data_IF_796536937268
#
_entry.id   IF_796536937268
#
_cell.length_a   1.000
_cell.length_b   1.000
_cell.length_c   1.000
_cell.angle_alpha   90.00
_cell.angle_beta   90.00
_cell.angle_gamma   90.00
#
_symmetry.space_group_name_H-M   'P 1'
#
loop_
_entity.id
_entity.type
_entity.pdbx_description
1 polymer ?
2 polymer ?
3 water ?
#
# COMPACT_ATOMS: atom_id res chain seq x y z
N UNK A 7 -14.14 25.52 -23.87
CA UNK A 7 -14.33 24.59 -22.77
C UNK A 7 -13.99 25.26 -21.45
N UNK A 8 -14.88 25.10 -20.46
CA UNK A 8 -14.68 25.64 -19.13
C UNK A 8 -14.46 24.47 -18.17
N UNK A 9 -13.49 24.63 -17.26
CA UNK A 9 -13.18 23.61 -16.26
C UNK A 9 -13.79 24.04 -14.94
N UNK A 10 -14.59 23.17 -14.34
CA UNK A 10 -15.16 23.40 -13.04
C UNK A 10 -14.62 22.37 -12.06
N UNK A 11 -14.28 22.77 -10.83
CA UNK A 11 -13.83 21.78 -9.85
C UNK A 11 -14.97 20.87 -9.42
N UNK A 12 -14.70 19.58 -9.42
CA UNK A 12 -15.61 18.62 -8.82
C UNK A 12 -15.60 18.79 -7.31
N UNK A 13 -16.64 18.28 -6.66
CA UNK A 13 -16.64 18.23 -5.20
C UNK A 13 -15.35 17.60 -4.67
N UNK A 14 -14.83 16.57 -5.35
CA UNK A 14 -13.64 15.87 -4.89
C UNK A 14 -12.39 16.53 -5.45
N UNK A 15 -11.47 16.90 -4.56
CA UNK A 15 -10.24 17.53 -4.99
C UNK A 15 -9.49 16.64 -5.97
N UNK A 16 -8.87 17.27 -6.96
CA UNK A 16 -8.16 16.54 -7.98
C UNK A 16 -9.03 16.01 -9.10
N UNK A 17 -10.35 16.16 -8.99
CA UNK A 17 -11.29 15.76 -10.02
C UNK A 17 -11.98 17.02 -10.55
N UNK A 18 -12.30 17.03 -11.84
CA UNK A 18 -12.85 18.21 -12.47
C UNK A 18 -13.96 17.85 -13.44
N UNK A 19 -14.71 18.86 -13.85
CA UNK A 19 -15.74 18.73 -14.86
C UNK A 19 -15.38 19.65 -16.03
N UNK A 20 -15.29 19.08 -17.22
CA UNK A 20 -15.08 19.86 -18.43
C UNK A 20 -16.44 20.16 -19.05
N UNK A 21 -16.80 21.45 -19.09
CA UNK A 21 -18.08 21.90 -19.60
C UNK A 21 -17.91 22.41 -21.03
N UNK A 22 -18.52 21.70 -21.97
CA UNK A 22 -18.52 22.12 -23.37
C UNK A 22 -19.76 21.62 -24.05
N UNK A 23 -19.61 21.08 -25.26
CA UNK A 23 -20.73 20.40 -25.90
C UNK A 23 -21.36 19.41 -24.95
N UNK A 24 -20.54 18.54 -24.36
CA UNK A 24 -20.94 17.64 -23.29
C UNK A 24 -20.23 18.05 -22.01
N UNK A 25 -20.80 17.62 -20.88
CA UNK A 25 -20.17 17.77 -19.58
C UNK A 25 -19.45 16.46 -19.27
N UNK A 26 -18.12 16.53 -19.12
CA UNK A 26 -17.30 15.33 -18.97
C UNK A 26 -16.51 15.39 -17.67
N UNK A 27 -16.39 14.23 -17.04
CA UNK A 27 -15.51 14.07 -15.89
C UNK A 27 -14.08 13.95 -16.38
N UNK A 28 -13.18 14.75 -15.80
CA UNK A 28 -11.79 14.78 -16.25
C UNK A 28 -10.85 14.85 -15.06
N UNK A 29 -9.61 14.44 -15.31
CA UNK A 29 -8.50 14.66 -14.39
C UNK A 29 -7.42 15.47 -15.10
N UNK A 30 -6.57 16.11 -14.31
CA UNK A 30 -5.50 16.94 -14.85
C UNK A 30 -4.30 16.04 -15.20
N UNK A 31 -3.88 16.07 -16.46
CA UNK A 31 -2.92 15.08 -16.94
C UNK A 31 -1.54 15.31 -16.31
N UNK A 32 -1.01 14.29 -15.62
CA UNK A 32 0.34 14.37 -15.08
C UNK A 32 1.40 14.18 -16.16
N UNK A 33 1.03 13.69 -17.33
CA UNK A 33 1.96 13.51 -18.45
C UNK A 33 1.34 14.18 -19.67
N UNK A 34 1.34 15.51 -19.72
CA UNK A 34 0.63 16.21 -20.80
C UNK A 34 1.04 15.72 -22.18
N UNK A 35 0.06 15.68 -23.07
CA UNK A 35 0.26 15.18 -24.42
C UNK A 35 0.16 13.67 -24.54
N UNK A 36 0.18 12.95 -23.43
CA UNK A 36 0.17 11.50 -23.43
C UNK A 36 -1.21 11.00 -23.04
N UNK A 37 -1.83 10.23 -23.93
CA UNK A 37 -3.01 9.45 -23.59
C UNK A 37 -2.56 8.04 -23.21
N UNK A 38 -3.26 7.45 -22.26
CA UNK A 38 -2.84 6.14 -21.74
C UNK A 38 -3.54 5.01 -22.47
N UNK A 39 -4.81 5.20 -22.85
CA UNK A 39 -5.62 4.12 -23.39
C UNK A 39 -6.64 4.68 -24.39
N UNK A 40 -6.25 5.70 -25.15
CA UNK A 40 -7.09 6.24 -26.19
C UNK A 40 -8.09 7.28 -25.74
N UNK A 41 -8.08 7.65 -24.45
CA UNK A 41 -9.01 8.62 -23.92
C UNK A 41 -8.73 10.01 -24.49
N UNK A 42 -9.78 10.83 -24.57
CA UNK A 42 -9.63 12.15 -25.15
C UNK A 42 -8.90 13.09 -24.20
N UNK A 43 -8.02 13.91 -24.76
CA UNK A 43 -7.34 14.95 -24.02
C UNK A 43 -7.91 16.30 -24.43
N UNK A 44 -8.12 17.16 -23.45
CA UNK A 44 -8.74 18.47 -23.66
C UNK A 44 -7.78 19.52 -23.10
N UNK A 45 -7.36 20.44 -23.95
CA UNK A 45 -6.48 21.52 -23.52
C UNK A 45 -7.29 22.79 -23.33
N UNK A 46 -7.08 23.44 -22.19
CA UNK A 46 -7.83 24.63 -21.80
C UNK A 46 -6.84 25.77 -21.59
N UNK A 47 -7.10 26.90 -22.24
CA UNK A 47 -6.23 28.07 -22.11
C UNK A 47 -6.57 28.82 -20.83
N UNK A 48 -5.56 29.07 -20.01
CA UNK A 48 -5.74 29.82 -18.78
C UNK A 48 -4.42 29.97 -18.03
N UNK A 55 2.90 37.70 -23.85
CA UNK A 55 3.10 36.39 -23.22
C UNK A 55 1.98 35.43 -23.61
N UNK A 56 2.33 34.25 -24.13
CA UNK A 56 1.30 33.31 -24.60
C UNK A 56 0.48 32.78 -23.46
N UNK A 57 -0.83 32.60 -23.63
CA UNK A 57 -1.65 32.00 -22.58
C UNK A 57 -1.15 30.60 -22.21
N UNK A 58 -1.25 30.27 -20.94
CA UNK A 58 -0.83 28.96 -20.46
C UNK A 58 -1.92 27.93 -20.75
N UNK A 59 -1.50 26.73 -21.11
CA UNK A 59 -2.41 25.63 -21.43
C UNK A 59 -2.26 24.53 -20.39
N UNK A 60 -3.40 24.00 -19.94
CA UNK A 60 -3.46 22.89 -19.00
C UNK A 60 -4.29 21.78 -19.63
N UNK A 61 -3.75 20.57 -19.66
CA UNK A 61 -4.39 19.47 -20.35
C UNK A 61 -5.08 18.55 -19.35
N UNK A 62 -6.32 18.20 -19.65
CA UNK A 62 -7.12 17.27 -18.85
C UNK A 62 -7.41 16.05 -19.70
N UNK A 63 -7.74 14.95 -19.02
CA UNK A 63 -8.05 13.68 -19.65
C UNK A 63 -9.45 13.25 -19.26
N UNK A 64 -10.23 12.81 -20.25
CA UNK A 64 -11.59 12.38 -19.97
C UNK A 64 -11.56 11.06 -19.22
N UNK A 65 -12.36 10.98 -18.16
CA UNK A 65 -12.48 9.81 -17.29
C UNK A 65 -13.87 9.24 -17.52
N UNK A 66 -13.95 8.17 -18.31
CA UNK A 66 -15.24 7.62 -18.71
C UNK A 66 -15.76 6.65 -17.67
N UNK A 67 -16.91 6.93 -17.04
CA UNK A 67 -17.39 6.03 -15.97
C UNK A 67 -17.83 4.67 -16.46
N UNK A 68 -18.08 4.50 -17.77
CA UNK A 68 -18.33 3.18 -18.32
C UNK A 68 -17.07 2.34 -18.43
N UNK A 69 -15.88 2.94 -18.29
CA UNK A 69 -14.62 2.26 -18.48
C UNK A 69 -13.82 2.15 -17.18
N UNK A 70 -14.33 2.67 -16.08
CA UNK A 70 -13.60 2.71 -14.82
C UNK A 70 -14.59 2.62 -13.67
N UNK A 71 -14.44 1.60 -12.83
CA UNK A 71 -15.36 1.43 -11.71
C UNK A 71 -15.30 2.62 -10.76
N UNK A 72 -14.10 3.13 -10.49
CA UNK A 72 -13.97 4.28 -9.60
C UNK A 72 -14.69 5.51 -10.15
N UNK A 73 -14.53 5.81 -11.44
CA UNK A 73 -15.26 6.91 -12.03
C UNK A 73 -16.78 6.70 -11.90
N UNK A 74 -17.25 5.48 -12.12
CA UNK A 74 -18.66 5.18 -11.93
C UNK A 74 -19.11 5.50 -10.50
N UNK A 75 -18.29 5.13 -9.52
CA UNK A 75 -18.61 5.47 -8.14
C UNK A 75 -18.68 6.96 -7.91
N UNK A 76 -17.72 7.71 -8.46
CA UNK A 76 -17.72 9.17 -8.32
C UNK A 76 -18.99 9.75 -8.93
N UNK A 77 -19.41 9.24 -10.09
CA UNK A 77 -20.63 9.74 -10.73
C UNK A 77 -21.86 9.46 -9.88
N UNK A 78 -21.84 8.40 -9.09
CA UNK A 78 -22.95 8.12 -8.20
C UNK A 78 -23.04 9.01 -6.98
N UNK A 79 -21.99 9.78 -6.69
CA UNK A 79 -22.02 10.75 -5.61
C UNK A 79 -21.45 10.23 -4.29
N UNK A 80 -20.32 9.53 -4.35
CA UNK A 80 -19.61 9.16 -3.14
C UNK A 80 -19.29 10.39 -2.29
N UNK A 81 -19.58 10.31 -1.00
CA UNK A 81 -19.33 11.45 -0.12
C UNK A 81 -17.86 11.55 0.26
N UNK A 82 -17.20 10.41 0.49
CA UNK A 82 -15.79 10.35 0.83
C UNK A 82 -15.08 9.44 -0.16
N UNK A 83 -14.01 9.97 -0.76
CA UNK A 83 -13.24 9.22 -1.75
C UNK A 83 -11.93 8.68 -1.17
N UNK A 84 -11.31 9.38 -0.22
CA UNK A 84 -10.04 9.00 0.37
C UNK A 84 -8.87 9.02 -0.63
N UNK A 85 -9.18 9.35 -1.87
CA UNK A 85 -8.19 9.55 -2.93
C UNK A 85 -8.26 11.02 -3.29
N UNK A 86 -7.13 11.72 -3.15
CA UNK A 86 -7.10 13.16 -3.24
C UNK A 86 -5.65 13.59 -3.42
N UNK A 87 -5.40 14.85 -3.76
CA UNK A 87 -4.02 15.31 -3.90
C UNK A 87 -3.19 15.02 -2.66
N UNK A 88 -1.99 14.49 -2.87
CA UNK A 88 -1.07 14.18 -1.78
C UNK A 88 -1.28 12.84 -1.11
N UNK A 89 -2.34 12.12 -1.44
CA UNK A 89 -2.60 10.87 -0.76
C UNK A 89 -1.74 9.74 -1.33
N UNK A 90 -1.45 8.77 -0.48
CA UNK A 90 -0.80 7.52 -0.86
C UNK A 90 -1.89 6.45 -0.98
N UNK A 91 -1.97 5.81 -2.15
CA UNK A 91 -3.05 4.90 -2.48
C UNK A 91 -2.48 3.54 -2.88
N UNK A 92 -2.95 2.49 -2.24
CA UNK A 92 -2.64 1.12 -2.65
C UNK A 92 -3.80 0.68 -3.53
N UNK A 93 -3.52 0.46 -4.81
CA UNK A 93 -4.51 0.07 -5.80
C UNK A 93 -4.32 -1.39 -6.17
N UNK A 94 -5.26 -2.23 -5.74
CA UNK A 94 -5.24 -3.66 -6.02
C UNK A 94 -6.12 -3.94 -7.22
N UNK A 95 -5.58 -4.68 -8.19
CA UNK A 95 -6.29 -4.96 -9.43
C UNK A 95 -6.00 -3.91 -10.48
N UNK A 96 -4.73 -3.50 -10.57
CA UNK A 96 -4.38 -2.36 -11.41
C UNK A 96 -4.46 -2.65 -12.91
N UNK A 97 -4.51 -3.92 -13.32
CA UNK A 97 -4.72 -4.29 -14.71
C UNK A 97 -3.68 -3.56 -15.58
N UNK A 98 -4.06 -2.95 -16.69
CA UNK A 98 -3.10 -2.28 -17.57
C UNK A 98 -2.87 -0.82 -17.18
N UNK A 99 -3.50 -0.34 -16.12
CA UNK A 99 -3.26 1.01 -15.63
C UNK A 99 -4.22 2.08 -16.07
N UNK A 100 -5.36 1.73 -16.67
CA UNK A 100 -6.29 2.76 -17.14
C UNK A 100 -6.84 3.58 -15.97
N UNK A 101 -7.51 2.93 -15.02
CA UNK A 101 -8.01 3.66 -13.86
C UNK A 101 -6.88 4.22 -13.01
N UNK A 102 -5.80 3.44 -12.85
CA UNK A 102 -4.66 3.89 -12.07
C UNK A 102 -4.11 5.21 -12.62
N UNK A 103 -4.13 5.38 -13.94
CA UNK A 103 -3.62 6.63 -14.50
C UNK A 103 -4.40 7.84 -13.99
N UNK A 104 -5.71 7.69 -13.82
CA UNK A 104 -6.52 8.78 -13.28
C UNK A 104 -6.28 8.97 -11.78
N UNK A 105 -6.13 7.88 -11.04
CA UNK A 105 -5.76 8.01 -9.63
C UNK A 105 -4.43 8.75 -9.51
N UNK A 106 -3.48 8.44 -10.39
CA UNK A 106 -2.21 9.16 -10.43
C UNK A 106 -2.43 10.65 -10.70
N UNK A 107 -3.30 11.00 -11.64
CA UNK A 107 -3.62 12.41 -11.88
C UNK A 107 -4.19 13.06 -10.61
N UNK A 108 -5.07 12.34 -9.92
CA UNK A 108 -5.73 12.92 -8.74
C UNK A 108 -4.72 13.18 -7.64
N UNK A 109 -3.90 12.17 -7.29
CA UNK A 109 -3.01 12.35 -6.13
C UNK A 109 -1.87 13.31 -6.47
N UNK A 110 -1.50 13.43 -7.74
CA UNK A 110 -0.54 14.44 -8.14
C UNK A 110 0.88 14.17 -7.70
N UNK A 111 1.75 15.16 -7.87
CA UNK A 111 3.18 14.97 -7.58
C UNK A 111 3.48 14.70 -6.12
N UNK A 112 2.59 15.08 -5.19
CA UNK A 112 2.84 14.87 -3.77
C UNK A 112 2.25 13.55 -3.27
N UNK A 113 1.53 12.80 -4.11
CA UNK A 113 0.97 11.52 -3.76
C UNK A 113 1.71 10.38 -4.44
N UNK A 114 1.25 9.17 -4.15
CA UNK A 114 1.83 7.96 -4.73
C UNK A 114 0.72 6.96 -4.94
N UNK A 115 0.81 6.20 -6.03
CA UNK A 115 -0.09 5.08 -6.29
C UNK A 115 0.76 3.83 -6.37
N UNK A 116 0.55 2.93 -5.41
CA UNK A 116 1.15 1.60 -5.48
C UNK A 116 0.17 0.70 -6.22
N UNK A 117 0.56 0.25 -7.41
CA UNK A 117 -0.38 -0.38 -8.35
C UNK A 117 -0.02 -1.85 -8.48
N UNK A 118 -0.86 -2.71 -7.90
CA UNK A 118 -0.60 -4.14 -7.82
C UNK A 118 -1.45 -4.87 -8.85
N UNK A 119 -0.79 -5.68 -9.68
CA UNK A 119 -1.46 -6.49 -10.70
C UNK A 119 -0.72 -7.80 -10.82
N UNK A 120 -1.45 -8.91 -10.87
CA UNK A 120 -0.79 -10.22 -10.90
C UNK A 120 -0.53 -10.70 -12.32
N UNK A 121 -1.36 -10.32 -13.30
CA UNK A 121 -1.26 -10.88 -14.64
C UNK A 121 -0.22 -10.13 -15.46
N UNK A 122 0.61 -10.88 -16.17
CA UNK A 122 1.76 -10.28 -16.85
C UNK A 122 1.41 -9.55 -18.14
N UNK A 123 0.40 -10.01 -18.90
CA UNK A 123 0.06 -9.26 -20.11
C UNK A 123 -0.38 -7.85 -19.76
N UNK A 124 -1.38 -7.64 -18.90
CA UNK A 124 -1.68 -6.25 -18.48
C UNK A 124 -0.55 -5.64 -17.68
N UNK A 125 0.13 -6.44 -16.87
CA UNK A 125 1.21 -5.91 -16.04
C UNK A 125 2.30 -5.25 -16.85
N UNK A 126 2.64 -5.82 -18.01
CA UNK A 126 3.64 -5.20 -18.86
C UNK A 126 3.19 -3.82 -19.32
N UNK A 127 1.90 -3.68 -19.64
CA UNK A 127 1.37 -2.38 -20.03
C UNK A 127 1.34 -1.42 -18.84
N UNK A 128 1.06 -1.93 -17.65
CA UNK A 128 1.11 -1.11 -16.43
C UNK A 128 2.49 -0.53 -16.21
N UNK A 129 3.54 -1.38 -16.33
CA UNK A 129 4.91 -0.88 -16.18
C UNK A 129 5.19 0.20 -17.21
N UNK A 130 4.80 -0.03 -18.47
CA UNK A 130 5.10 0.91 -19.53
C UNK A 130 4.47 2.27 -19.26
N UNK A 131 3.20 2.29 -18.86
CA UNK A 131 2.57 3.57 -18.60
C UNK A 131 3.14 4.22 -17.34
N UNK A 132 3.56 3.41 -16.37
CA UNK A 132 4.15 3.96 -15.16
C UNK A 132 5.45 4.69 -15.44
N UNK A 133 6.17 4.27 -16.49
CA UNK A 133 7.45 4.93 -16.80
C UNK A 133 7.27 6.42 -17.04
N UNK A 134 6.09 6.86 -17.46
CA UNK A 134 5.83 8.26 -17.75
C UNK A 134 5.23 9.00 -16.56
N UNK A 135 4.98 8.31 -15.45
CA UNK A 135 4.33 8.87 -14.27
C UNK A 135 5.12 8.45 -13.04
N UNK A 136 6.05 9.29 -12.58
CA UNK A 136 6.90 8.89 -11.44
C UNK A 136 6.15 8.70 -10.14
N UNK A 137 4.87 9.07 -10.03
CA UNK A 137 4.14 8.85 -8.80
C UNK A 137 3.41 7.50 -8.79
N UNK A 138 3.71 6.62 -9.74
CA UNK A 138 3.16 5.26 -9.77
C UNK A 138 4.30 4.27 -9.53
N UNK A 139 4.11 3.38 -8.56
CA UNK A 139 5.03 2.26 -8.34
C UNK A 139 4.33 1.00 -8.83
N UNK A 140 4.78 0.41 -9.95
CA UNK A 140 4.11 -0.78 -10.48
C UNK A 140 4.65 -2.02 -9.77
N UNK A 141 3.73 -2.87 -9.30
CA UNK A 141 4.05 -4.04 -8.50
C UNK A 141 3.36 -5.24 -9.14
N UNK A 142 4.12 -6.04 -9.87
CA UNK A 142 3.58 -7.23 -10.54
C UNK A 142 3.78 -8.42 -9.59
N UNK A 143 2.74 -8.72 -8.82
CA UNK A 143 2.81 -9.74 -7.79
C UNK A 143 1.39 -10.09 -7.40
N UNK A 144 1.25 -11.21 -6.67
CA UNK A 144 -0.04 -11.71 -6.19
C UNK A 144 -0.43 -10.97 -4.91
N UNK A 145 -1.51 -10.19 -4.97
CA UNK A 145 -2.00 -9.46 -3.80
C UNK A 145 -2.45 -10.36 -2.66
N UNK A 146 -2.57 -11.67 -2.89
CA UNK A 146 -2.82 -12.59 -1.79
C UNK A 146 -1.61 -12.73 -0.86
N UNK A 147 -0.43 -12.28 -1.30
CA UNK A 147 0.82 -12.47 -0.57
C UNK A 147 1.51 -11.14 -0.38
N UNK A 148 0.92 -10.22 0.38
CA UNK A 148 1.50 -8.87 0.50
C UNK A 148 2.87 -8.84 1.16
N UNK A 149 3.26 -9.88 1.91
CA UNK A 149 4.61 -9.89 2.44
C UNK A 149 5.62 -9.82 1.31
N UNK A 150 5.24 -10.30 0.13
CA UNK A 150 6.20 -10.40 -0.97
C UNK A 150 6.63 -9.03 -1.49
N UNK A 151 5.79 -8.00 -1.35
CA UNK A 151 6.13 -6.67 -1.84
C UNK A 151 6.17 -5.63 -0.74
N UNK A 152 6.31 -6.04 0.53
CA UNK A 152 6.31 -5.08 1.62
C UNK A 152 7.47 -4.10 1.54
N UNK A 153 8.57 -4.50 0.89
CA UNK A 153 9.69 -3.56 0.74
C UNK A 153 9.36 -2.43 -0.20
N UNK A 154 8.31 -2.56 -1.00
CA UNK A 154 7.96 -1.60 -2.02
C UNK A 154 6.90 -0.59 -1.60
N UNK A 155 6.29 -0.76 -0.43
CA UNK A 155 5.15 0.04 -0.02
C UNK A 155 5.36 0.61 1.37
N UNK A 156 4.97 1.88 1.53
CA UNK A 156 4.92 2.51 2.84
C UNK A 156 3.56 2.31 3.49
N UNK A 157 3.16 3.26 4.33
CA UNK A 157 1.80 3.27 4.85
C UNK A 157 0.94 4.13 3.93
N UNK A 158 -0.26 3.67 3.65
CA UNK A 158 -1.11 4.35 2.67
C UNK A 158 -2.34 4.92 3.37
N UNK A 159 -2.95 5.89 2.70
CA UNK A 159 -4.16 6.55 3.15
C UNK A 159 -5.42 5.86 2.66
N UNK A 160 -5.32 5.05 1.62
CA UNK A 160 -6.47 4.40 1.03
C UNK A 160 -6.02 3.10 0.38
N UNK A 161 -6.84 2.06 0.52
CA UNK A 161 -6.73 0.85 -0.30
C UNK A 161 -7.93 0.83 -1.22
N UNK A 162 -7.67 0.85 -2.53
CA UNK A 162 -8.70 0.67 -3.53
C UNK A 162 -8.55 -0.72 -4.14
N UNK A 163 -9.66 -1.44 -4.26
CA UNK A 163 -9.61 -2.81 -4.76
C UNK A 163 -10.66 -3.01 -5.85
N UNK A 164 -10.20 -3.44 -7.01
CA UNK A 164 -11.03 -3.83 -8.15
C UNK A 164 -10.47 -5.17 -8.63
N UNK A 165 -10.71 -6.20 -7.85
CA UNK A 165 -10.00 -7.46 -7.96
C UNK A 165 -10.85 -8.54 -8.60
N UNK A 166 -12.15 -8.50 -8.34
CA UNK A 166 -13.09 -9.43 -8.95
C UNK A 166 -12.62 -10.87 -8.76
N UNK A 167 -12.31 -11.22 -7.51
CA UNK A 167 -11.95 -12.57 -7.13
C UNK A 167 -12.86 -13.06 -6.00
N UNK A 168 -13.15 -14.36 -5.95
CA UNK A 168 -14.03 -14.85 -4.88
C UNK A 168 -13.47 -14.62 -3.49
N UNK A 169 -12.15 -14.67 -3.34
CA UNK A 169 -11.47 -14.46 -2.06
C UNK A 169 -10.94 -13.03 -1.93
N UNK A 170 -11.56 -12.06 -2.61
CA UNK A 170 -11.04 -10.70 -2.55
C UNK A 170 -11.13 -10.11 -1.14
N UNK A 171 -12.11 -10.55 -0.34
CA UNK A 171 -12.22 -10.03 1.02
C UNK A 171 -10.94 -10.28 1.82
N UNK A 172 -10.39 -11.50 1.72
CA UNK A 172 -9.14 -11.81 2.40
C UNK A 172 -7.98 -11.01 1.82
N UNK A 173 -7.95 -10.86 0.50
CA UNK A 173 -6.89 -10.08 -0.15
C UNK A 173 -6.91 -8.64 0.39
N UNK A 174 -8.09 -8.04 0.42
CA UNK A 174 -8.23 -6.68 0.92
C UNK A 174 -7.78 -6.61 2.37
N UNK A 175 -8.21 -7.56 3.18
CA UNK A 175 -7.84 -7.56 4.60
C UNK A 175 -6.33 -7.64 4.78
N UNK A 176 -5.69 -8.62 4.15
CA UNK A 176 -4.26 -8.80 4.36
C UNK A 176 -3.50 -7.54 4.02
N UNK A 177 -3.88 -6.88 2.91
CA UNK A 177 -3.16 -5.69 2.47
C UNK A 177 -3.45 -4.51 3.38
N UNK A 178 -4.68 -4.38 3.87
CA UNK A 178 -5.01 -3.31 4.79
C UNK A 178 -4.26 -3.47 6.11
N UNK A 179 -4.21 -4.68 6.65
CA UNK A 179 -3.49 -4.86 7.91
C UNK A 179 -2.01 -4.53 7.78
N UNK A 180 -1.42 -4.79 6.62
CA UNK A 180 0.01 -4.50 6.47
C UNK A 180 0.29 -3.02 6.21
N UNK A 181 -0.55 -2.34 5.39
CA UNK A 181 -0.17 -1.07 4.79
C UNK A 181 -1.12 0.10 5.05
N UNK A 182 -2.34 -0.15 5.52
CA UNK A 182 -3.31 0.92 5.60
C UNK A 182 -3.24 1.62 6.96
N UNK A 183 -3.07 2.93 6.93
CA UNK A 183 -3.07 3.70 8.15
C UNK A 183 -4.35 3.49 8.94
N UNK A 184 -4.23 3.56 10.27
CA UNK A 184 -5.42 3.67 11.11
C UNK A 184 -6.22 4.87 10.66
N UNK A 185 -7.54 4.70 10.56
CA UNK A 185 -8.48 5.70 10.08
C UNK A 185 -8.37 5.91 8.57
N UNK A 186 -7.54 5.14 7.87
CA UNK A 186 -7.49 5.21 6.43
C UNK A 186 -8.72 4.60 5.78
N UNK A 187 -8.82 4.80 4.47
CA UNK A 187 -10.00 4.41 3.73
C UNK A 187 -9.83 3.12 2.94
N UNK A 188 -10.96 2.44 2.73
CA UNK A 188 -11.05 1.28 1.87
C UNK A 188 -12.17 1.57 0.88
N UNK A 189 -11.87 1.48 -0.42
CA UNK A 189 -12.83 1.70 -1.47
C UNK A 189 -12.80 0.46 -2.35
N UNK A 190 -13.90 -0.30 -2.36
CA UNK A 190 -13.90 -1.63 -2.94
C UNK A 190 -15.03 -1.75 -3.95
N UNK A 191 -14.71 -2.23 -5.14
CA UNK A 191 -15.72 -2.62 -6.12
C UNK A 191 -16.07 -4.08 -5.90
N UNK A 192 -17.36 -4.37 -5.84
CA UNK A 192 -17.86 -5.72 -5.60
C UNK A 192 -18.73 -6.10 -6.79
N UNK A 193 -18.23 -7.02 -7.62
CA UNK A 193 -18.97 -7.57 -8.75
C UNK A 193 -19.55 -8.90 -8.28
N UNK A 194 -20.83 -8.89 -7.93
CA UNK A 194 -21.44 -10.06 -7.29
C UNK A 194 -21.21 -11.34 -8.09
N UNK A 195 -21.21 -11.23 -9.42
CA UNK A 195 -21.14 -12.44 -10.25
C UNK A 195 -19.82 -13.18 -10.06
N UNK A 196 -18.72 -12.45 -9.88
CA UNK A 196 -17.40 -13.05 -9.74
C UNK A 196 -17.07 -13.45 -8.29
N UNK A 197 -18.05 -13.42 -7.40
CA UNK A 197 -17.82 -13.81 -6.01
C UNK A 197 -18.60 -15.09 -5.70
N UNK A 202 -28.25 -14.21 -4.87
CA UNK A 202 -28.59 -12.94 -5.49
C UNK A 202 -27.56 -11.87 -5.11
N UNK A 203 -27.52 -10.79 -5.89
CA UNK A 203 -26.48 -9.78 -5.70
C UNK A 203 -26.56 -9.16 -4.32
N UNK A 204 -27.76 -8.76 -3.89
CA UNK A 204 -27.90 -8.06 -2.61
C UNK A 204 -27.42 -8.93 -1.45
N UNK A 205 -27.60 -10.25 -1.54
CA UNK A 205 -27.12 -11.14 -0.49
C UNK A 205 -25.59 -11.22 -0.51
N UNK A 206 -25.01 -11.28 -1.70
CA UNK A 206 -23.55 -11.30 -1.82
C UNK A 206 -22.97 -10.01 -1.25
N UNK A 207 -23.48 -8.85 -1.70
CA UNK A 207 -23.00 -7.58 -1.21
C UNK A 207 -22.99 -7.56 0.32
N UNK A 208 -24.11 -7.97 0.93
CA UNK A 208 -24.21 -7.93 2.39
C UNK A 208 -23.15 -8.81 3.05
N UNK A 209 -22.91 -10.01 2.49
CA UNK A 209 -21.92 -10.90 3.07
C UNK A 209 -20.51 -10.35 2.95
N UNK A 210 -20.17 -9.77 1.80
CA UNK A 210 -18.83 -9.21 1.64
C UNK A 210 -18.63 -8.02 2.57
N UNK A 211 -19.64 -7.17 2.73
CA UNK A 211 -19.54 -6.06 3.66
C UNK A 211 -19.36 -6.57 5.08
N UNK A 212 -19.98 -7.69 5.41
CA UNK A 212 -19.79 -8.26 6.74
C UNK A 212 -18.36 -8.75 6.94
N UNK A 213 -17.78 -9.39 5.92
CA UNK A 213 -16.38 -9.78 6.00
C UNK A 213 -15.48 -8.58 6.26
N UNK A 214 -15.81 -7.42 5.67
CA UNK A 214 -15.05 -6.22 5.95
C UNK A 214 -15.14 -5.85 7.43
N UNK A 215 -16.35 -5.89 7.99
CA UNK A 215 -16.51 -5.59 9.41
C UNK A 215 -15.64 -6.51 10.25
N UNK A 216 -15.54 -7.78 9.86
CA UNK A 216 -14.76 -8.75 10.62
C UNK A 216 -13.26 -8.48 10.52
N UNK A 217 -12.85 -7.62 9.59
CA UNK A 217 -11.46 -7.23 9.45
C UNK A 217 -11.22 -5.80 9.93
N UNK A 218 -12.12 -5.27 10.77
CA UNK A 218 -11.95 -3.97 11.42
C UNK A 218 -12.17 -2.81 10.44
N UNK A 219 -12.95 -3.04 9.39
CA UNK A 219 -13.29 -2.00 8.42
C UNK A 219 -14.75 -1.63 8.62
N UNK A 220 -15.01 -0.36 8.97
CA UNK A 220 -16.36 0.10 9.22
C UNK A 220 -16.98 0.61 7.93
N UNK A 221 -18.05 -0.01 7.43
CA UNK A 221 -18.68 0.50 6.21
C UNK A 221 -19.24 1.90 6.43
N UNK A 222 -19.02 2.77 5.45
CA UNK A 222 -19.53 4.13 5.46
C UNK A 222 -20.62 4.36 4.42
N UNK A 223 -20.41 3.90 3.20
CA UNK A 223 -21.36 4.13 2.12
C UNK A 223 -21.31 2.93 1.17
N UNK A 224 -22.44 2.68 0.50
CA UNK A 224 -22.54 1.59 -0.46
C UNK A 224 -23.41 2.11 -1.60
N UNK A 225 -22.85 2.15 -2.81
CA UNK A 225 -23.53 2.69 -3.97
C UNK A 225 -23.56 1.68 -5.10
N UNK A 226 -24.68 1.62 -5.81
CA UNK A 226 -24.73 0.88 -7.06
C UNK A 226 -23.94 1.63 -8.13
N UNK A 227 -23.43 0.89 -9.11
CA UNK A 227 -22.77 1.48 -10.26
C UNK A 227 -23.70 1.57 -11.47
N UNK A 228 -24.98 1.24 -11.32
CA UNK A 228 -25.95 1.57 -12.35
C UNK A 228 -25.98 3.09 -12.56
N UNK A 229 -26.14 3.55 -13.81
CA UNK A 229 -26.37 2.77 -15.02
C UNK A 229 -25.11 2.35 -15.76
N UNK A 230 -23.94 2.54 -15.14
CA UNK A 230 -22.67 2.23 -15.80
C UNK A 230 -22.39 0.72 -15.80
N UNK A 231 -22.73 0.04 -14.71
CA UNK A 231 -22.50 -1.39 -14.59
C UNK A 231 -23.73 -2.06 -14.01
N UNK A 232 -23.90 -3.34 -14.34
CA UNK A 232 -24.96 -4.16 -13.78
C UNK A 232 -24.41 -4.97 -12.61
N UNK A 233 -25.22 -5.08 -11.55
CA UNK A 233 -24.89 -5.90 -10.38
C UNK A 233 -23.46 -5.67 -9.89
N UNK A 234 -23.09 -4.40 -9.82
CA UNK A 234 -21.85 -3.99 -9.14
C UNK A 234 -22.21 -3.07 -8.00
N UNK A 236 -20.10 -0.40 -5.21
CA UNK A 236 -18.88 0.17 -4.64
C UNK A 236 -19.12 0.46 -3.16
N UNK A 237 -18.18 0.05 -2.32
CA UNK A 237 -18.30 0.17 -0.87
C UNK A 237 -17.13 0.98 -0.37
N UNK A 238 -17.41 1.98 0.47
CA UNK A 238 -16.40 2.80 1.12
C UNK A 238 -16.45 2.50 2.60
N UNK A 239 -15.29 2.29 3.20
CA UNK A 239 -15.18 1.99 4.61
C UNK A 239 -13.98 2.67 5.23
N UNK A 240 -13.95 2.66 6.55
CA UNK A 240 -12.83 3.24 7.31
C UNK A 240 -12.18 2.16 8.16
N UNK A 241 -10.85 2.07 8.05
CA UNK A 241 -10.08 1.08 8.80
C UNK A 241 -9.91 1.54 10.24
N UNK A 242 -10.33 0.70 11.18
CA UNK A 242 -10.22 0.98 12.62
C UNK A 242 -9.22 -0.02 13.19
N UNK A 243 -7.94 0.37 13.22
CA UNK A 243 -6.90 -0.59 13.57
C UNK A 243 -7.15 -1.23 14.94
N UNK A 244 -7.58 -0.44 15.93
CA UNK A 244 -7.83 -0.98 17.26
C UNK A 244 -9.17 -1.68 17.38
N UNK A 245 -9.95 -1.74 16.33
CA UNK A 245 -11.22 -2.42 16.32
C UNK A 245 -12.38 -1.46 16.18
N UNK A 246 -13.49 -1.97 15.64
CA UNK A 246 -14.69 -1.15 15.53
C UNK A 246 -15.08 -0.64 16.91
N UNK A 247 -15.48 0.64 16.97
CA UNK A 247 -15.82 1.27 18.25
C UNK A 247 -17.24 0.91 18.69
N UNK B 1 7.85 -21.76 23.42
CA UNK B 1 7.30 -21.91 24.80
C UNK B 1 6.23 -20.88 25.10
N UNK B 2 6.15 -20.47 26.37
CA UNK B 2 5.16 -19.48 26.76
C UNK B 2 5.51 -18.12 26.17
N UNK B 3 4.51 -17.24 26.10
CA UNK B 3 4.67 -15.95 25.46
C UNK B 3 5.78 -15.15 26.12
N UNK B 4 6.83 -14.89 25.37
CA UNK B 4 7.93 -14.06 25.84
C UNK B 4 7.84 -12.68 25.19
N UNK B 5 8.23 -11.63 25.90
CA UNK B 5 8.18 -10.29 25.29
C UNK B 5 9.10 -10.16 24.08
N UNK B 6 8.67 -9.30 23.14
CA UNK B 6 9.48 -8.95 22.00
C UNK B 6 10.64 -8.06 22.43
N UNK B 7 11.86 -8.44 22.03
CA UNK B 7 13.05 -7.69 22.41
C UNK B 7 13.62 -6.83 21.30
N UNK B 8 13.59 -7.33 20.06
CA UNK B 8 14.11 -6.64 18.90
C UNK B 8 13.11 -6.74 17.78
N UNK B 9 13.36 -5.99 16.72
CA UNK B 9 12.44 -5.89 15.60
C UNK B 9 13.25 -5.67 14.32
N UNK B 10 12.85 -6.36 13.26
CA UNK B 10 13.48 -6.25 11.95
C UNK B 10 12.55 -5.50 11.01
N UNK B 11 13.09 -4.52 10.30
CA UNK B 11 12.32 -3.84 9.28
C UNK B 11 13.14 -3.78 7.99
N UNK B 12 12.51 -4.15 6.87
CA UNK B 12 13.17 -4.18 5.57
C UNK B 12 12.78 -2.92 4.81
N UNK B 13 13.68 -1.96 4.75
CA UNK B 13 13.48 -0.76 3.96
C UNK B 13 13.89 -1.03 2.52
N UNK B 14 13.36 -0.26 1.57
CA UNK B 14 13.85 -0.38 0.19
C UNK B 14 15.32 -0.09 0.07
N UNK B 15 15.87 0.69 1.03
CA UNK B 15 17.26 1.10 1.01
C UNK B 15 18.19 0.25 1.88
N UNK B 16 17.66 -0.64 2.69
CA UNK B 16 18.50 -1.46 3.56
C UNK B 16 17.70 -2.07 4.69
N UNK B 17 18.41 -2.82 5.54
CA UNK B 17 17.78 -3.43 6.70
C UNK B 17 17.98 -2.55 7.93
N UNK B 18 16.99 -2.59 8.82
CA UNK B 18 17.05 -1.89 10.10
C UNK B 18 16.75 -2.86 11.23
N UNK B 19 17.55 -2.83 12.28
CA UNK B 19 17.26 -3.55 13.52
C UNK B 19 16.93 -2.52 14.59
N UNK B 20 15.79 -2.68 15.23
CA UNK B 20 15.33 -1.81 16.32
C UNK B 20 15.29 -2.60 17.62
N UNK B 21 15.59 -1.91 18.72
CA UNK B 21 15.33 -2.45 20.05
C UNK B 21 13.93 -2.07 20.48
N UNK B 22 13.17 -3.03 20.99
CA UNK B 22 11.82 -2.80 21.46
C UNK B 22 11.88 -2.46 22.95
N UNK B 23 11.48 -1.23 23.30
CA UNK B 23 11.54 -0.76 24.67
C UNK B 23 10.21 -0.87 25.40
N UNK B 24 9.12 -1.09 24.65
CA UNK B 24 7.80 -1.25 25.25
C UNK B 24 7.81 -2.33 26.32
N UNK B 25 7.33 -1.96 27.51
CA UNK B 25 7.14 -2.92 28.59
C UNK B 25 5.86 -3.71 28.31
N UNK B 26 5.95 -5.03 28.38
CA UNK B 26 4.89 -5.88 27.84
C UNK B 26 4.22 -6.73 28.90
N UNK B 27 4.12 -6.23 30.13
CA UNK B 27 3.32 -6.89 31.15
C UNK B 27 1.84 -6.74 30.82
N UNK B 28 1.14 -7.86 30.66
CA UNK B 28 -0.28 -7.86 30.37
C UNK B 28 -0.60 -6.94 29.18
N UNK B 29 0.21 -7.09 28.12
CA UNK B 29 0.08 -6.20 26.98
C UNK B 29 -1.28 -6.35 26.32
N UNK B 30 -1.91 -7.51 26.47
CA UNK B 30 -3.23 -7.71 25.86
C UNK B 30 -4.26 -6.73 26.38
N UNK B 31 -4.21 -6.43 27.68
CA UNK B 31 -5.14 -5.49 28.30
C UNK B 31 -4.87 -4.04 27.93
N UNK B 32 -3.79 -3.77 27.18
CA UNK B 32 -3.39 -2.41 26.86
C UNK B 32 -3.18 -2.21 25.37
N UNK B 33 -3.53 -3.21 24.55
CA UNK B 33 -3.19 -3.15 23.13
C UNK B 33 -3.80 -1.93 22.45
N UNK B 34 -5.06 -1.62 22.76
CA UNK B 34 -5.69 -0.45 22.16
C UNK B 34 -4.92 0.82 22.49
N UNK B 35 -4.47 0.96 23.74
CA UNK B 35 -3.73 2.15 24.14
C UNK B 35 -2.38 2.20 23.45
N UNK B 36 -1.70 1.06 23.34
CA UNK B 36 -0.45 1.01 22.59
C UNK B 36 -0.69 1.34 21.13
N UNK B 37 -1.75 0.78 20.55
CA UNK B 37 -2.02 1.05 19.13
C UNK B 37 -2.23 2.53 18.88
N UNK B 38 -2.81 3.24 19.84
CA UNK B 38 -2.99 4.68 19.68
C UNK B 38 -1.66 5.42 19.83
N UNK B 39 -0.78 4.96 20.72
CA UNK B 39 0.54 5.57 20.85
C UNK B 39 1.33 5.44 19.56
N UNK B 40 1.23 4.29 18.89
CA UNK B 40 2.03 4.05 17.70
C UNK B 40 1.76 5.08 16.61
N UNK B 41 0.54 5.64 16.56
CA UNK B 41 0.19 6.58 15.50
C UNK B 41 0.89 7.94 15.65
N UNK B 42 1.37 8.27 16.84
CA UNK B 42 2.03 9.55 17.11
C UNK B 42 3.54 9.33 17.19
N UNK B 43 4.29 10.03 16.35
CA UNK B 43 5.73 9.83 16.32
C UNK B 43 6.37 9.98 17.71
N UNK B 44 6.03 11.06 18.41
CA UNK B 44 6.62 11.31 19.72
C UNK B 44 6.40 10.15 20.67
N UNK B 45 5.15 9.69 20.77
CA UNK B 45 4.86 8.57 21.66
C UNK B 45 5.54 7.30 21.19
N UNK B 46 5.67 7.11 19.87
CA UNK B 46 6.28 5.88 19.35
C UNK B 46 7.74 5.78 19.74
N UNK B 47 8.43 6.91 19.94
CA UNK B 47 9.85 6.86 20.32
C UNK B 47 10.04 6.21 21.69
N UNK B 48 8.99 6.14 22.50
CA UNK B 48 9.05 5.40 23.75
C UNK B 48 9.08 3.89 23.52
N UNK B 49 8.54 3.43 22.39
CA UNK B 49 8.31 2.01 22.19
C UNK B 49 9.46 1.31 21.50
N UNK B 50 10.24 2.02 20.68
CA UNK B 50 11.32 1.40 19.92
C UNK B 50 12.44 2.40 19.72
N UNK B 51 13.62 1.89 19.40
CA UNK B 51 14.77 2.72 19.13
C UNK B 51 15.67 1.99 18.15
N UNK B 52 16.19 2.71 17.16
CA UNK B 52 17.05 2.12 16.16
C UNK B 52 18.35 1.65 16.79
N UNK B 53 18.74 0.42 16.47
CA UNK B 53 20.08 -0.09 16.80
C UNK B 53 21.03 0.11 15.65
N UNK B 54 20.63 -0.29 14.44
CA UNK B 54 21.49 -0.17 13.28
C UNK B 54 20.67 -0.15 12.00
N UNK B 55 21.05 0.72 11.08
CA UNK B 55 20.56 0.69 9.71
C UNK B 55 21.74 0.40 8.80
N UNK B 56 21.60 -0.63 7.98
CA UNK B 56 22.66 -1.10 7.08
C UNK B 56 22.18 -0.89 5.65
N UNK B 57 22.63 0.16 4.97
CA UNK B 57 22.16 0.38 3.58
C UNK B 57 22.71 -0.64 2.61
N UNK B 58 21.88 -1.02 1.64
CA UNK B 58 22.36 -1.78 0.50
C UNK B 58 23.41 -0.98 -0.27
N UNK B 59 24.36 -1.70 -0.87
CA UNK B 59 25.47 -1.05 -1.58
C UNK B 59 25.02 -0.35 -2.85
N UNK B 60 23.88 -0.73 -3.39
CA UNK B 60 23.42 -0.16 -4.65
C UNK B 60 22.18 -0.88 -5.13
N UNK B 61 21.75 -0.50 -6.34
CA UNK B 61 20.48 -0.99 -6.85
C UNK B 61 20.48 -2.49 -7.06
N UNK B 62 21.60 -3.07 -7.51
CA UNK B 62 21.65 -4.51 -7.75
C UNK B 62 21.48 -5.29 -6.46
N UNK B 63 22.18 -4.89 -5.40
CA UNK B 63 22.00 -5.58 -4.12
C UNK B 63 20.60 -5.37 -3.56
N UNK B 64 20.04 -4.16 -3.73
CA UNK B 64 18.68 -3.92 -3.26
C UNK B 64 17.69 -4.87 -3.94
N UNK B 65 17.82 -5.05 -5.24
CA UNK B 65 16.92 -5.96 -5.95
C UNK B 65 17.12 -7.41 -5.53
N UNK B 66 18.38 -7.83 -5.36
CA UNK B 66 18.62 -9.19 -4.85
C UNK B 66 17.94 -9.39 -3.52
N UNK B 67 17.97 -8.38 -2.65
CA UNK B 67 17.33 -8.50 -1.35
C UNK B 67 15.83 -8.41 -1.44
N UNK B 68 15.28 -7.55 -2.31
CA UNK B 68 13.83 -7.56 -2.52
C UNK B 68 13.37 -8.94 -2.97
N UNK B 69 14.13 -9.58 -3.86
CA UNK B 69 13.78 -10.93 -4.29
C UNK B 69 13.90 -11.94 -3.16
N UNK B 70 14.99 -11.90 -2.37
CA UNK B 70 15.14 -12.84 -1.27
C UNK B 70 14.04 -12.67 -0.24
N UNK B 71 13.77 -11.42 0.14
CA UNK B 71 12.73 -11.17 1.14
C UNK B 71 11.37 -11.60 0.60
N UNK B 72 11.11 -11.37 -0.70
CA UNK B 72 9.83 -11.79 -1.25
C UNK B 72 9.66 -13.31 -1.14
N UNK B 73 10.76 -14.06 -1.10
CA UNK B 73 10.72 -15.51 -1.02
C UNK B 73 11.03 -16.06 0.36
N UNK B 74 11.13 -15.20 1.37
CA UNK B 74 11.36 -15.65 2.73
C UNK B 74 12.77 -16.16 2.97
N UNK B 75 13.75 -15.64 2.23
CA UNK B 75 15.14 -16.05 2.32
C UNK B 75 16.00 -15.01 3.02
N UNK B 76 17.08 -15.49 3.63
CA UNK B 76 18.02 -14.65 4.36
C UNK B 76 19.24 -14.47 3.47
N UNK B 77 19.42 -13.24 2.97
CA UNK B 77 20.56 -12.87 2.16
C UNK B 77 21.81 -12.69 3.04
N UNK B 78 22.96 -12.50 2.38
CA UNK B 78 24.18 -12.21 3.13
C UNK B 78 24.06 -10.89 3.88
N UNK B 79 23.34 -9.91 3.31
CA UNK B 79 23.17 -8.64 3.99
C UNK B 79 22.28 -8.78 5.22
N UNK B 80 21.21 -9.58 5.13
CA UNK B 80 20.38 -9.78 6.31
C UNK B 80 21.10 -10.61 7.37
N UNK B 81 21.80 -11.65 6.96
CA UNK B 81 22.63 -12.38 7.91
C UNK B 81 23.59 -11.45 8.63
N UNK B 82 24.19 -10.50 7.90
CA UNK B 82 25.19 -9.62 8.51
C UNK B 82 24.57 -8.72 9.57
N UNK B 83 23.46 -8.05 9.25
CA UNK B 83 22.92 -7.10 10.23
C UNK B 83 22.43 -7.83 11.47
N UNK B 84 21.87 -9.03 11.30
CA UNK B 84 21.45 -9.80 12.48
C UNK B 84 22.65 -10.31 13.26
N UNK B 85 23.70 -10.75 12.56
CA UNK B 85 24.90 -11.25 13.24
C UNK B 85 25.57 -10.16 14.06
N UNK B 86 25.56 -8.94 13.56
CA UNK B 86 26.31 -7.86 14.20
C UNK B 86 25.50 -7.11 15.26
N UNK B 87 24.17 -7.14 15.20
CA UNK B 87 23.37 -6.26 16.04
C UNK B 87 22.36 -6.96 16.92
N UNK B 88 22.19 -8.26 16.80
CA UNK B 88 21.46 -8.97 17.84
C UNK B 88 22.44 -9.49 18.87
N UNK B 89 22.24 -9.24 20.16
CA UNK B 89 23.15 -9.79 21.17
C UNK B 89 23.27 -11.30 20.99
N UNK B 90 24.48 -11.81 21.22
CA UNK B 90 24.71 -13.24 21.11
C UNK B 90 24.18 -13.96 22.33
N UNK B 91 23.71 -15.18 22.13
CA UNK B 91 23.27 -16.00 23.24
C UNK B 91 24.43 -16.24 24.20
N UNK B 92 24.12 -16.29 25.49
CA UNK B 92 25.12 -16.50 26.52
C UNK B 92 24.56 -17.45 27.56
N UNK B 93 25.37 -17.77 28.57
CA UNK B 93 24.89 -18.59 29.68
C UNK B 93 23.91 -17.83 30.56
N UNK B 94 23.89 -16.51 30.51
CA UNK B 94 23.00 -15.72 31.33
C UNK B 94 21.75 -15.26 30.60
N UNK B 95 21.74 -15.33 29.27
CA UNK B 95 20.58 -14.95 28.45
C UNK B 95 20.58 -15.88 27.24
N UNK B 96 19.68 -16.86 27.24
CA UNK B 96 19.78 -18.00 26.33
C UNK B 96 19.15 -17.78 24.97
N UNK B 97 18.13 -16.94 24.85
CA UNK B 97 17.46 -16.71 23.58
C UNK B 97 17.21 -15.22 23.41
N UNK B 98 16.80 -14.86 22.20
CA UNK B 98 16.47 -13.48 21.81
C UNK B 98 15.23 -13.52 20.93
N UNK B 99 14.27 -12.64 21.20
CA UNK B 99 13.04 -12.59 20.43
C UNK B 99 13.11 -11.43 19.41
N UNK B 100 12.59 -11.69 18.22
CA UNK B 100 12.73 -10.77 17.09
C UNK B 100 11.38 -10.65 16.38
N UNK B 101 10.83 -9.44 16.35
CA UNK B 101 9.60 -9.21 15.60
C UNK B 101 9.92 -9.17 14.11
N UNK B 102 9.17 -9.97 13.33
CA UNK B 102 9.20 -9.94 11.87
C UNK B 102 7.76 -9.95 11.37
N UNK B 103 7.53 -9.37 10.17
CA UNK B 103 6.16 -9.34 9.67
C UNK B 103 5.80 -10.59 8.87
N UNK B 104 6.78 -11.30 8.32
CA UNK B 104 6.57 -12.45 7.45
C UNK B 104 6.92 -13.73 8.20
N UNK B 105 5.90 -14.48 8.62
CA UNK B 105 6.13 -15.72 9.36
C UNK B 105 7.03 -16.67 8.57
N UNK B 106 6.99 -16.64 7.24
CA UNK B 106 7.78 -17.57 6.45
C UNK B 106 9.26 -17.25 6.45
N UNK B 107 9.64 -16.02 6.81
CA UNK B 107 11.05 -15.70 6.98
C UNK B 107 11.62 -16.28 8.27
N UNK B 108 10.77 -16.60 9.25
CA UNK B 108 11.22 -17.06 10.54
C UNK B 108 12.12 -18.28 10.47
N UNK B 109 11.64 -19.36 9.85
CA UNK B 109 12.47 -20.56 9.77
C UNK B 109 13.81 -20.32 9.08
N UNK B 110 13.85 -19.39 8.12
CA UNK B 110 15.12 -19.11 7.46
C UNK B 110 16.07 -18.39 8.41
N UNK B 111 15.56 -17.46 9.21
CA UNK B 111 16.39 -16.78 10.21
C UNK B 111 16.88 -17.78 11.26
N UNK B 112 15.98 -18.63 11.77
CA UNK B 112 16.37 -19.55 12.83
C UNK B 112 17.43 -20.53 12.36
N UNK B 113 17.39 -20.92 11.08
CA UNK B 113 18.40 -21.79 10.52
C UNK B 113 19.79 -21.16 10.60
N UNK B 114 19.87 -19.85 10.43
CA UNK B 114 21.15 -19.15 10.56
C UNK B 114 21.44 -18.77 12.00
N UNK B 115 20.41 -18.52 12.81
CA UNK B 115 20.55 -18.09 14.19
C UNK B 115 19.63 -18.91 15.07
N UNK B 116 20.06 -20.11 15.48
CA UNK B 116 19.13 -21.00 16.20
C UNK B 116 18.65 -20.47 17.54
N UNK B 117 19.34 -19.48 18.12
CA UNK B 117 18.94 -18.90 19.39
C UNK B 117 17.92 -17.78 19.26
N UNK B 118 17.46 -17.46 18.05
CA UNK B 118 16.51 -16.39 17.82
C UNK B 118 15.12 -16.99 17.67
N UNK B 119 14.16 -16.46 18.43
CA UNK B 119 12.75 -16.81 18.30
C UNK B 119 12.03 -15.67 17.61
N UNK B 120 11.53 -15.93 16.40
CA UNK B 120 10.84 -14.88 15.65
C UNK B 120 9.38 -14.81 16.05
N UNK B 121 8.87 -13.59 16.12
CA UNK B 121 7.51 -13.30 16.58
C UNK B 121 6.82 -12.46 15.52
N UNK B 122 5.61 -12.88 15.15
CA UNK B 122 4.85 -12.20 14.11
C UNK B 122 3.39 -12.01 14.53
N UNK B 123 3.15 -11.90 15.84
CA UNK B 123 1.80 -11.73 16.38
C UNK B 123 1.31 -10.30 16.15
N UNK B 124 0.15 -9.98 16.73
CA UNK B 124 -0.47 -8.68 16.45
C UNK B 124 0.41 -7.53 16.95
N UNK B 125 1.00 -7.67 18.14
CA UNK B 125 1.87 -6.63 18.65
C UNK B 125 3.08 -6.43 17.74
N UNK B 126 3.69 -7.52 17.30
CA UNK B 126 4.79 -7.38 16.34
C UNK B 126 4.35 -6.64 15.08
N UNK B 127 3.17 -7.00 14.56
CA UNK B 127 2.67 -6.34 13.35
C UNK B 127 2.41 -4.86 13.61
N UNK B 128 1.88 -4.53 14.79
CA UNK B 128 1.61 -3.13 15.13
C UNK B 128 2.89 -2.33 15.21
N UNK B 129 3.93 -2.89 15.82
CA UNK B 129 5.20 -2.19 15.92
C UNK B 129 5.85 -2.01 14.56
N UNK B 130 5.75 -3.02 13.70
CA UNK B 130 6.31 -2.91 12.35
C UNK B 130 5.54 -1.86 11.55
N UNK B 131 4.21 -1.81 11.70
CA UNK B 131 3.42 -0.75 11.06
C UNK B 131 3.92 0.61 11.50
N UNK B 132 4.26 0.75 12.78
CA UNK B 132 4.76 2.01 13.27
C UNK B 132 6.06 2.44 12.60
N UNK B 133 6.98 1.50 12.39
CA UNK B 133 8.19 1.83 11.63
C UNK B 133 7.84 2.19 10.20
N UNK B 134 6.93 1.42 9.60
CA UNK B 134 6.49 1.75 8.24
C UNK B 134 5.88 3.15 8.19
N UNK B 135 5.15 3.52 9.23
CA UNK B 135 4.45 4.81 9.24
C UNK B 135 5.40 5.98 9.40
N UNK B 136 6.33 5.89 10.37
CA UNK B 136 7.13 7.04 10.73
C UNK B 136 8.45 7.11 9.98
N UNK B 137 8.83 6.06 9.27
CA UNK B 137 9.88 6.12 8.27
C UNK B 137 11.12 6.93 8.61
N UNK B 138 11.44 7.87 7.73
CA UNK B 138 12.73 8.54 7.81
C UNK B 138 12.92 9.25 9.14
N UNK B 139 11.83 9.69 9.77
CA UNK B 139 11.99 10.35 11.08
C UNK B 139 12.74 9.47 12.07
N UNK B 140 12.79 8.16 11.82
CA UNK B 140 13.47 7.23 12.70
C UNK B 140 14.96 7.08 12.38
N UNK B 141 15.43 7.65 11.27
CA UNK B 141 16.77 7.42 10.76
C UNK B 141 17.50 8.75 10.58
N UNK B 142 18.67 8.88 11.19
CA UNK B 142 19.53 10.02 10.89
C UNK B 142 20.00 9.88 9.45
N UNK B 143 19.55 10.78 8.59
CA UNK B 143 19.78 10.64 7.16
C UNK B 143 19.09 9.41 6.59
N UNK B 145 14.78 11.78 4.74
CA UNK B 145 14.07 12.97 4.32
C UNK B 145 12.81 12.62 3.51
N UNK B 146 11.83 13.52 3.55
CA UNK B 146 10.58 13.31 2.83
C UNK B 146 10.86 12.93 1.38
N UNK B 147 10.53 11.70 0.99
CA UNK B 147 10.72 11.21 -0.35
C UNK B 147 11.84 10.21 -0.50
N UNK B 148 12.83 10.22 0.39
CA UNK B 148 13.95 9.29 0.27
C UNK B 148 13.44 7.86 0.09
N UNK B 149 12.63 7.39 1.04
CA UNK B 149 12.10 6.03 0.95
C UNK B 149 11.20 5.87 -0.26
N UNK B 150 10.34 6.86 -0.53
CA UNK B 150 9.45 6.74 -1.68
C UNK B 150 10.23 6.72 -2.99
N UNK B 151 11.27 7.54 -3.11
CA UNK B 151 12.08 7.50 -4.32
C UNK B 151 12.73 6.14 -4.48
N UNK B 152 13.17 5.54 -3.37
CA UNK B 152 13.79 4.22 -3.44
C UNK B 152 12.77 3.15 -3.80
N UNK B 153 11.54 3.28 -3.30
CA UNK B 153 10.50 2.30 -3.64
C UNK B 153 10.18 2.33 -5.13
N UNK B 154 10.20 3.52 -5.72
CA UNK B 154 9.91 3.67 -7.15
C UNK B 154 10.90 2.85 -7.97
N UNK B 155 12.19 3.08 -7.75
CA UNK B 155 13.18 2.35 -8.51
C UNK B 155 13.14 0.87 -8.22
N UNK B 156 12.93 0.50 -6.97
CA UNK B 156 12.96 -0.90 -6.59
C UNK B 156 11.73 -1.63 -7.09
N UNK B 157 10.57 -0.96 -7.08
CA UNK B 157 9.36 -1.59 -7.60
C UNK B 157 9.45 -1.84 -9.10
N UNK B 158 9.95 -0.85 -9.86
CA UNK B 158 10.20 -1.08 -11.27
C UNK B 158 11.16 -2.23 -11.49
N UNK B 159 12.24 -2.30 -10.71
CA UNK B 159 13.23 -3.35 -10.88
C UNK B 159 12.63 -4.72 -10.57
N UNK B 160 11.90 -4.82 -9.46
CA UNK B 160 11.25 -6.06 -9.09
C UNK B 160 10.28 -6.52 -10.16
N UNK B 161 9.44 -5.59 -10.63
CA UNK B 161 8.38 -5.94 -11.57
C UNK B 161 8.95 -6.28 -12.95
N UNK B 162 9.95 -5.52 -13.40
CA UNK B 162 10.57 -5.82 -14.69
C UNK B 162 11.20 -7.20 -14.69
N UNK B 163 11.83 -7.60 -13.57
CA UNK B 163 12.40 -8.93 -13.50
C UNK B 163 11.33 -10.01 -13.60
N UNK B 164 10.16 -9.76 -13.01
CA UNK B 164 9.07 -10.73 -13.08
C UNK B 164 8.58 -10.93 -14.51
N UNK B 165 8.32 -9.81 -15.23
CA UNK B 165 7.74 -9.88 -16.56
C UNK B 165 8.79 -10.07 -17.64
N UNK B 166 10.07 -10.18 -17.27
CA UNK B 166 11.18 -10.37 -18.21
C UNK B 166 11.36 -9.13 -19.09
N UNK B 167 11.48 -7.98 -18.44
CA UNK B 167 11.86 -6.74 -19.12
C UNK B 167 13.31 -6.39 -18.79
#
# INVERSE_FOLDING_TARGET
>A
GAMGAKVVIEPHRHAGVYIARGKEDLLVTKNMAPGESVYGEKRISVEEPSKEDGVPPTKVEYRVWNPFRSKLAAGIMGGLDELFIAPGKKVLYLGAASGTSVSHVSDVVGPEGVVYAVEFSHRPGRELISMAKKRPNIIPIIEDARHPQKYRMLIGMVDCVFADVAQPDQARIIALNSHMFLKDQGGVVISIKANCIDSTVDAETVFAREVQKLREERIKPLEQLTLEPYERDHXIVVGRYMRSGLKK
>B
GAMAPIEYLLFEEPTGYAVFKVKLQQDDIGSRLKEVQEQINDFGAFTKLIELVSFAPFKGAAEALENANDISEGLVSESLKAILDLNLPKASSKKKNITLAISDKNLGPSIKEEFPYVDCISNELAQDLIRGVRLHGEKLFKGLQSGDLERAQLGLGHAYSRAKVKFS
#
